data_IF_307511296911
#
_entry.id   IF_307511296911
#
_cell.length_a   1.000
_cell.length_b   1.000
_cell.length_c   1.000
_cell.angle_alpha   90.00
_cell.angle_beta   90.00
_cell.angle_gamma   90.00
#
_symmetry.space_group_name_H-M   'P 1'
#
loop_
_entity.id
_entity.type
_entity.pdbx_description
1 polymer ?
#
# COMPACT_ATOMS: atom_id res chain seq x y z
N UNK A 1 12.16 -1.48 15.34
CA UNK A 1 11.29 -0.72 14.64
C UNK A 1 11.41 -0.29 13.36
N UNK A 2 11.40 -0.21 12.40
CA UNK A 2 11.76 0.01 11.14
C UNK A 2 11.60 1.49 10.83
N UNK A 3 12.16 1.97 9.88
CA UNK A 3 12.25 3.55 9.71
C UNK A 3 11.72 4.01 8.38
N UNK A 4 11.32 4.81 8.53
CA UNK A 4 10.69 5.55 6.97
C UNK A 4 12.31 6.24 6.38
N UNK A 5 12.77 6.80 4.98
CA UNK A 5 13.23 7.39 4.59
C UNK A 5 13.13 8.96 5.21
N UNK A 6 11.98 9.19 5.36
CA UNK A 6 11.43 10.43 6.47
C UNK A 6 11.76 10.70 7.58
N UNK A 7 12.49 9.35 8.33
CA UNK A 7 12.72 9.58 9.79
C UNK A 7 13.11 11.00 10.29
N UNK A 8 14.43 11.01 9.77
CA UNK A 8 14.83 12.34 10.20
C UNK A 8 14.91 13.92 9.93
N UNK A 9 13.56 14.07 9.07
CA UNK A 9 12.85 15.43 9.18
C UNK A 9 12.29 15.24 10.37
N UNK A 10 11.62 13.93 10.08
CA UNK A 10 10.35 14.41 11.79
C UNK A 10 10.92 14.75 12.62
N UNK A 11 12.22 13.32 13.50
CA UNK A 11 12.77 14.29 14.57
C UNK A 11 13.48 15.97 14.58
N UNK A 12 14.04 16.38 12.97
CA UNK A 12 13.90 17.85 13.08
C UNK A 12 13.04 18.21 13.25
N UNK A 13 11.63 18.20 12.53
CA UNK A 13 10.87 19.39 12.41
C UNK A 13 10.31 18.91 14.25
N UNK A 14 10.47 18.29 14.94
CA UNK A 14 10.01 17.93 16.39
C UNK A 14 9.07 17.18 16.72
N UNK A 15 8.83 16.38 16.02
CA UNK A 15 7.72 15.62 15.86
C UNK A 15 8.09 14.34 17.18
N UNK A 16 6.60 14.06 17.67
CA UNK A 16 6.15 13.06 18.64
C UNK A 16 6.18 11.89 17.86
N UNK A 17 7.58 10.88 18.16
CA UNK A 17 7.84 9.87 17.23
C UNK A 17 7.09 8.42 18.46
N UNK A 18 6.26 7.54 17.56
CA UNK A 18 5.77 6.63 18.27
C UNK A 18 6.12 5.37 17.63
N UNK A 19 5.49 3.60 18.25
CA UNK A 19 5.61 2.65 17.33
C UNK A 19 4.45 2.63 16.64
N UNK A 20 4.41 2.25 15.38
CA UNK A 20 3.21 1.94 14.62
C UNK A 20 3.12 0.77 13.80
N UNK A 21 2.54 -0.07 13.64
CA UNK A 21 2.89 -1.37 12.78
C UNK A 21 4.31 -1.40 12.13
N UNK A 22 5.16 -1.71 13.57
CA UNK A 22 6.64 -2.32 13.59
C UNK A 22 7.65 -0.90 12.72
N UNK A 23 6.75 0.24 12.87
CA UNK A 23 7.74 1.42 12.61
C UNK A 23 7.66 2.36 13.29
N UNK A 24 8.89 2.88 13.74
CA UNK A 24 8.37 4.37 14.47
C UNK A 24 8.34 5.75 13.38
N UNK A 25 7.20 5.94 13.57
CA UNK A 25 6.38 7.07 12.86
C UNK A 25 5.66 7.99 13.87
N UNK A 26 6.05 9.29 13.04
CA UNK A 26 5.37 10.60 13.42
C UNK A 26 3.85 10.50 14.39
N UNK A 27 3.52 10.72 15.63
CA UNK A 27 2.42 11.04 15.94
C UNK A 27 1.34 12.19 15.78
N UNK A 28 2.24 13.24 15.88
CA UNK A 28 1.71 14.32 16.34
C UNK A 28 3.03 15.61 15.71
N UNK A 29 2.94 16.96 15.37
CA UNK A 29 4.14 17.78 15.27
C UNK A 29 3.59 18.95 16.38
N UNK A 30 2.80 19.81 15.94
CA UNK A 30 2.08 20.80 16.62
C UNK A 30 0.76 20.59 17.80
N UNK A 31 0.19 19.25 17.17
CA UNK A 31 -1.00 18.50 17.89
C UNK A 31 -2.01 17.91 17.26
N UNK A 32 -2.45 16.81 17.42
CA UNK A 32 -3.94 16.08 16.47
C UNK A 32 -4.57 17.21 16.28
N UNK A 33 -5.48 18.24 17.17
CA UNK A 33 -6.39 19.08 16.57
C UNK A 33 -6.02 19.77 15.27
N UNK A 34 -4.62 20.52 15.54
CA UNK A 34 -4.33 21.41 15.03
C UNK A 34 -4.03 20.88 13.60
N UNK A 35 -3.21 19.82 13.40
CA UNK A 35 -2.56 19.20 12.30
C UNK A 35 -4.13 18.92 11.51
N UNK A 36 -5.34 18.48 12.35
CA UNK A 36 -6.38 18.19 11.65
C UNK A 36 -7.21 19.33 10.95
N UNK A 37 -7.24 20.65 11.71
CA UNK A 37 -7.59 21.97 11.06
C UNK A 37 -6.91 22.15 10.17
N UNK A 38 -5.75 21.45 10.06
CA UNK A 38 -4.24 22.50 8.82
C UNK A 38 -5.00 21.60 7.81
N UNK A 39 -5.19 20.29 7.38
CA UNK A 39 -5.51 19.46 6.88
C UNK A 39 -6.97 20.24 5.73
N UNK A 40 -8.32 20.55 7.19
CA UNK A 40 -9.20 21.07 6.61
C UNK A 40 -9.29 21.91 5.86
N UNK A 41 -8.26 23.14 6.34
CA UNK A 41 -8.46 24.55 5.82
C UNK A 41 -7.15 25.04 5.24
N UNK A 42 -6.56 23.59 4.94
CA UNK A 42 -5.13 24.25 4.44
C UNK A 42 -4.45 22.89 3.52
N UNK A 43 -3.22 22.81 3.59
CA UNK A 43 -2.59 21.55 3.55
C UNK A 43 -1.93 20.64 4.33
N UNK A 44 -1.69 19.14 4.47
CA UNK A 44 -1.26 18.61 5.26
C UNK A 44 -0.35 17.96 4.43
N UNK A 45 0.51 17.10 5.28
CA UNK A 45 1.64 15.95 4.22
C UNK A 45 2.04 15.10 5.40
N UNK A 46 1.62 13.70 4.99
CA UNK A 46 1.54 12.65 5.52
C UNK A 46 3.03 11.87 4.82
N UNK A 47 3.50 11.44 5.97
CA UNK A 47 4.66 10.43 5.65
C UNK A 47 3.69 9.01 5.71
N UNK A 48 3.14 8.44 4.50
CA UNK A 48 2.57 7.11 4.81
C UNK A 48 3.56 6.01 4.00
N UNK A 49 4.95 6.11 4.07
CA UNK A 49 5.76 5.00 3.27
C UNK A 49 6.39 4.57 4.44
N UNK A 50 5.08 3.83 5.06
CA UNK A 50 5.09 2.43 6.00
C UNK A 50 4.25 1.72 5.10
N UNK A 51 3.62 2.18 4.23
CA UNK A 51 2.99 1.17 3.54
C UNK A 51 3.17 0.04 2.77
N UNK A 52 2.19 -0.81 2.54
CA UNK A 52 3.24 -1.99 1.82
C UNK A 52 3.10 -1.62 0.08
N UNK A 53 3.71 -2.43 -0.32
CA UNK A 53 4.08 -1.84 -2.15
C UNK A 53 4.27 -3.24 -3.17
N UNK A 54 2.76 -4.27 -3.49
CA UNK A 54 3.57 -5.01 -4.67
C UNK A 54 3.01 -5.05 -5.80
N UNK A 55 4.24 -4.83 -6.50
CA UNK A 55 4.13 -5.00 -8.00
C UNK A 55 3.60 -6.23 -8.79
N UNK A 56 2.50 -6.25 -9.29
CA UNK A 56 2.01 -7.74 -10.43
C UNK A 56 2.56 -7.65 -11.81
N UNK A 57 2.93 -8.37 -12.44
CA UNK A 57 3.43 -8.24 -13.81
C UNK A 57 2.93 -9.22 -14.66
N UNK A 58 3.22 -8.83 -15.95
CA UNK A 58 2.64 -9.94 -17.31
C UNK A 58 1.70 -10.20 -17.41
N UNK A 59 1.19 -11.16 -18.80
CA UNK A 59 0.52 -11.59 -19.39
C UNK A 59 -1.08 -12.12 -18.39
N UNK A 60 -0.85 -12.62 -17.36
CA UNK A 60 -1.79 -13.39 -16.69
C UNK A 60 -1.87 -12.54 -15.42
N UNK A 61 -1.58 -11.45 -15.24
CA UNK A 61 -1.51 -9.99 -13.79
C UNK A 61 -3.05 -10.00 -13.70
N UNK A 62 -4.20 -9.72 -15.06
CA UNK A 62 -5.31 -9.21 -14.76
C UNK A 62 -6.01 -10.35 -14.51
N UNK A 63 -5.78 -11.86 -14.99
CA UNK A 63 -6.63 -12.94 -14.50
C UNK A 63 -6.61 -13.26 -12.61
N UNK A 64 -5.10 -13.05 -12.76
CA UNK A 64 -4.84 -13.04 -10.96
C UNK A 64 -5.60 -12.21 -10.26
N UNK A 65 -5.41 -11.02 -10.78
CA UNK A 65 -5.96 -9.85 -10.04
C UNK A 65 -7.52 -9.92 -9.76
N UNK A 66 -7.85 -10.38 -10.81
CA UNK A 66 -9.19 -10.32 -10.85
C UNK A 66 -10.10 -11.14 -10.15
N UNK A 67 -9.13 -12.60 -9.63
CA UNK A 67 -9.32 -13.88 -8.74
C UNK A 67 -9.02 -13.09 -7.43
N UNK A 68 -7.95 -12.62 -7.28
CA UNK A 68 -7.58 -12.81 -5.49
C UNK A 68 -8.18 -11.85 -5.02
N UNK A 69 -8.59 -10.31 -6.29
CA UNK A 69 -9.33 -8.95 -5.22
C UNK A 69 -10.95 -9.18 -5.46
N UNK A 70 -12.00 -8.22 -5.02
CA UNK A 70 -13.19 -8.32 -4.80
C UNK A 70 -13.69 -7.46 -5.93
N UNK A 71 -12.92 -6.46 -6.20
CA UNK A 71 -13.76 -5.25 -7.34
C UNK A 71 -13.01 -5.23 -8.39
N UNK A 72 -13.85 -5.40 -9.73
CA UNK A 72 -13.50 -5.69 -10.96
C UNK A 72 -12.71 -4.71 -11.49
N UNK A 73 -10.97 -5.61 -11.55
CA UNK A 73 -9.78 -5.04 -12.24
C UNK A 73 -10.07 -4.89 -13.83
N UNK A 74 -10.50 -5.62 -14.49
CA UNK A 74 -11.36 -5.11 -16.14
C UNK A 74 -11.42 -3.90 -16.07
N UNK A 75 -12.28 -3.33 -14.97
CA UNK A 75 -13.02 -2.17 -15.56
C UNK A 75 -11.68 -1.03 -15.42
N UNK A 76 -10.43 -1.16 -14.81
CA UNK A 76 -9.81 -0.01 -14.52
C UNK A 76 -9.14 0.05 -15.82
N UNK A 77 -8.76 1.62 -16.47
CA UNK A 77 -8.08 2.05 -17.19
C UNK A 77 -6.44 1.94 -16.96
N UNK A 78 -5.61 2.50 -17.93
CA UNK A 78 -3.90 2.84 -17.02
C UNK A 78 -4.17 3.75 -16.87
N UNK A 79 -3.38 4.13 -15.52
CA UNK A 79 -3.15 5.66 -14.89
C UNK A 79 -4.18 5.93 -14.12
N UNK A 80 -5.45 4.74 -13.87
CA UNK A 80 -6.31 4.79 -12.86
C UNK A 80 -5.93 4.01 -11.52
N UNK A 81 -6.77 3.73 -10.42
CA UNK A 81 -7.02 3.41 -9.37
C UNK A 81 -8.18 3.03 -9.08
N UNK A 82 -8.26 1.43 -8.45
CA UNK A 82 -9.63 1.52 -7.16
C UNK A 82 -9.53 0.91 -6.02
N UNK A 83 -10.26 0.98 -5.23
CA UNK A 83 -10.04 0.20 -3.99
C UNK A 83 -10.73 -1.06 -4.02
N UNK A 84 -10.16 -1.83 -3.03
CA UNK A 84 -10.25 -3.36 -3.46
C UNK A 84 -10.24 -4.09 -2.09
N UNK A 85 -10.83 -5.59 -1.64
CA UNK A 85 -10.21 -6.04 -0.73
C UNK A 85 -9.69 -7.95 -1.37
N UNK A 86 -8.95 -8.26 -0.74
CA UNK A 86 -8.98 -9.55 -0.57
C UNK A 86 -9.73 -10.65 0.46
N UNK A 87 -10.39 -11.07 -0.63
CA UNK A 87 -11.64 -11.60 -0.03
C UNK A 87 -10.73 -13.30 0.51
N UNK A 88 -11.07 -13.80 1.68
CA UNK A 88 -10.67 -15.31 2.20
C UNK A 88 -11.09 -16.26 1.44
N UNK A 89 -12.20 -16.19 0.55
CA UNK A 89 -12.97 -18.00 0.23
C UNK A 89 -14.05 -17.86 1.23
N UNK A 90 -14.41 -17.70 2.44
CA UNK A 90 -15.27 -18.15 3.62
C UNK A 90 -15.98 -16.53 3.71
N UNK A 91 -15.97 -16.04 3.23
CA UNK A 91 -16.78 -14.46 3.90
C UNK A 91 -16.12 -13.31 4.56
N UNK A 92 -14.85 -13.63 4.71
CA UNK A 92 -14.56 -12.70 5.35
C UNK A 92 -12.75 -12.12 4.27
N UNK A 93 -12.70 -10.71 5.02
CA UNK A 93 -11.40 -10.24 4.46
C UNK A 93 -10.20 -10.41 4.99
N UNK A 94 -9.10 -10.40 4.19
CA UNK A 94 -7.56 -11.24 4.32
C UNK A 94 -7.03 -9.44 5.05
N UNK A 95 -7.11 -8.23 3.88
CA UNK A 95 -6.74 -7.00 3.69
C UNK A 95 -7.48 -6.36 2.78
N UNK A 96 -8.00 -4.53 3.14
CA UNK A 96 -8.20 -4.33 2.12
C UNK A 96 -7.12 -3.08 1.55
N UNK A 97 -7.17 -2.99 0.29
CA UNK A 97 -6.01 -2.18 -0.48
C UNK A 97 -6.46 -1.30 -1.95
N UNK A 98 -5.58 -0.52 -2.66
CA UNK A 98 -5.41 -0.18 -3.58
C UNK A 98 -4.46 -0.62 -4.47
N UNK A 99 -5.52 -0.81 -5.77
CA UNK A 99 -5.09 -1.77 -6.98
C UNK A 99 -4.94 -0.70 -8.44
N UNK A 100 -3.67 -0.14 -8.51
CA UNK A 100 -3.32 0.79 -9.67
C UNK A 100 -2.67 -0.10 -10.98
N UNK A 101 -3.56 0.61 -11.87
CA UNK A 101 -3.40 0.38 -13.41
C UNK A 101 -1.95 0.70 -13.75
N UNK A 102 -0.99 0.55 -14.07
CA UNK A 102 -0.14 0.81 -15.02
C UNK A 102 0.29 0.62 -15.95
N UNK A 103 -0.52 -0.44 -17.00
CA UNK A 103 -0.65 -0.62 -18.38
C UNK A 103 -1.78 -2.16 -18.44
N UNK A 104 -1.46 -2.45 -19.77
CA UNK A 104 -2.26 -3.64 -19.58
C UNK A 104 -1.69 -5.11 -18.94
N UNK A 105 -0.85 -5.09 -18.49
CA UNK A 105 0.21 -6.33 -17.93
C UNK A 105 0.81 -5.37 -16.36
N UNK A 106 0.34 -4.39 -16.20
CA UNK A 106 1.39 -4.10 -14.97
C UNK A 106 1.06 -2.86 -13.96
N UNK A 107 0.40 -3.66 -12.85
CA UNK A 107 -0.33 -3.00 -11.31
C UNK A 107 0.86 -3.43 -10.53
N UNK A 108 0.02 -2.11 -9.40
CA UNK A 108 1.06 -2.20 -8.16
C UNK A 108 -0.22 -1.99 -7.06
N UNK A 109 -0.03 -2.40 -6.32
CA UNK A 109 -0.61 -3.10 -5.36
C UNK A 109 -0.56 -2.49 -3.82
N UNK A 110 -1.33 -1.62 -3.24
CA UNK A 110 -0.84 -0.68 -2.02
C UNK A 110 -1.63 -1.47 -1.10
N UNK A 111 -0.75 -1.71 0.42
CA UNK A 111 -1.55 -3.03 1.37
C UNK A 111 -0.85 -2.11 2.41
N UNK A 112 -2.23 -2.19 3.29
CA UNK A 112 -1.77 -1.86 5.32
C UNK A 112 -0.54 -2.57 5.57
N UNK A 113 0.56 -1.32 6.52
CA UNK A 113 1.82 -1.63 6.81
C UNK A 113 2.42 -3.05 7.87
N UNK A 114 0.85 -3.02 8.41
CA UNK A 114 1.10 -3.97 9.75
C UNK A 114 0.47 -5.42 9.04
N UNK A 115 0.58 -5.86 7.66
CA UNK A 115 -0.38 -6.55 7.07
C UNK A 115 0.79 -7.19 5.59
N UNK A 116 1.62 -6.29 5.24
CA UNK A 116 2.55 -6.72 3.99
C UNK A 116 3.05 -7.62 3.78
N UNK A 117 3.72 -8.44 4.81
CA UNK A 117 3.92 -8.90 4.86
C UNK A 117 2.89 -11.00 4.92
N UNK A 118 1.76 -10.81 5.85
CA UNK A 118 0.63 -11.57 5.37
C UNK A 118 0.22 -11.43 3.98
N UNK A 119 -0.04 -10.22 3.66
CA UNK A 119 -0.43 -10.11 2.31
C UNK A 119 0.27 -10.57 1.10
N UNK A 120 1.51 -9.74 1.13
CA UNK A 120 2.63 -10.95 0.61
C UNK A 120 2.64 -12.12 0.04
N UNK A 121 2.29 -13.12 1.52
CA UNK A 121 2.28 -14.81 1.74
C UNK A 121 1.24 -14.92 1.06
N UNK A 122 0.12 -14.03 1.02
CA UNK A 122 -1.84 -14.61 0.05
C UNK A 122 -1.23 -14.27 -0.67
N UNK A 123 -0.86 -12.71 -1.65
CA UNK A 123 -0.02 -13.35 -2.89
C UNK A 123 0.27 -14.23 -3.48
N UNK A 124 1.23 -14.35 -2.66
CA UNK A 124 2.79 -15.89 -3.45
C UNK A 124 1.66 -16.76 -3.30
N UNK A 125 0.47 -16.97 -2.51
CA UNK A 125 0.01 -18.55 -2.53
C UNK A 125 -1.14 -18.92 -3.39
N UNK A 126 -1.17 -18.35 -4.13
CA UNK A 126 -2.10 -18.04 -5.81
C UNK A 126 -1.69 -17.66 -6.58
N UNK A 127 -0.40 -16.88 -6.61
CA UNK A 127 0.62 -16.92 -7.93
C UNK A 127 0.49 -17.57 -8.96
N UNK A 128 0.86 -19.31 -8.21
CA UNK A 128 1.10 -20.40 -9.05
C UNK A 128 0.48 -20.97 -10.33
N UNK A 129 -0.78 -20.68 -9.57
CA UNK A 129 -2.30 -21.00 -10.19
C UNK A 129 -2.54 -20.33 -11.43
N UNK A 130 -1.67 -19.21 -11.29
CA UNK A 130 -1.86 -18.21 -12.85
C UNK A 130 -0.59 -18.10 -13.52
N UNK A 131 0.80 -19.03 -13.15
CA UNK A 131 2.33 -19.15 -13.84
C UNK A 131 2.82 -17.75 -13.50
N UNK A 132 2.56 -16.91 -12.15
CA UNK A 132 3.08 -15.99 -11.65
C UNK A 132 4.20 -16.05 -11.16
N UNK A 133 5.38 -15.45 -11.12
CA UNK A 133 6.35 -16.13 -10.63
C UNK A 133 7.26 -14.94 -9.41
N UNK A 134 6.96 -15.37 -8.26
CA UNK A 134 7.93 -14.17 -7.19
C UNK A 134 9.18 -14.32 -7.19
N UNK A 135 9.32 -13.01 -7.44
CA UNK A 135 10.91 -12.34 -7.67
C UNK A 135 11.05 -11.69 -9.23
N UNK A 136 9.91 -12.40 -9.98
CA UNK A 136 10.10 -12.01 -11.70
C UNK A 136 8.71 -10.96 -11.92
N UNK A 137 7.41 -11.80 -11.48
CA UNK A 137 6.08 -11.18 -11.75
C UNK A 137 5.64 -10.72 -10.80
N UNK A 138 5.78 -10.97 -9.59
CA UNK A 138 5.10 -11.06 -8.13
C UNK A 138 6.42 -9.88 -7.57
N UNK A 139 6.99 -8.78 -7.02
CA UNK A 139 7.72 -8.13 -6.71
C UNK A 139 7.20 -7.61 -5.20
N UNK A 140 7.60 -7.66 -4.24
CA UNK A 140 7.70 -6.52 -2.74
C UNK A 140 8.42 -5.43 -2.99
N UNK A 141 7.97 -4.54 -3.50
CA UNK A 141 8.99 -2.79 -4.05
C UNK A 141 8.76 -2.32 -2.86
N UNK A 142 8.47 -2.54 -1.40
CA UNK A 142 8.06 -1.84 -0.06
C UNK A 142 9.81 -0.85 0.65
N UNK A 143 10.11 -1.65 0.47
CA UNK A 143 11.57 -1.46 0.68
C UNK A 143 12.39 -0.62 -0.18
N UNK A 144 11.77 -0.27 -1.68
CA UNK A 144 12.34 0.84 -2.74
C UNK A 144 11.50 2.07 -2.85
N UNK A 145 9.96 1.92 -2.57
CA UNK A 145 9.05 2.92 -2.61
C UNK A 145 9.31 3.96 -1.25
N UNK A 146 8.75 5.12 -1.07
CA UNK A 146 8.14 5.90 -0.25
C UNK A 146 6.68 6.61 -0.82
N UNK A 147 6.11 7.08 0.20
CA UNK A 147 4.68 7.33 0.08
C UNK A 147 4.34 8.55 0.63
N UNK A 148 3.86 9.81 0.31
CA UNK A 148 3.67 11.10 0.69
C UNK A 148 2.24 11.11 0.08
N UNK A 149 1.18 11.38 1.29
CA UNK A 149 -0.06 11.79 0.99
C UNK A 149 0.06 13.54 1.21
N UNK A 150 -0.43 14.19 0.46
CA UNK A 150 -0.59 16.00 0.10
C UNK A 150 -1.82 15.67 0.15
N UNK A 151 -2.67 16.20 1.38
CA UNK A 151 -3.88 16.24 1.66
C UNK A 151 -4.56 17.65 1.97
N UNK A 152 -5.68 18.44 1.40
CA UNK A 152 -6.44 20.03 2.04
C UNK A 152 -7.89 19.91 1.17
#
# INVERSE_FOLDING_TARGET
MKSTPFKEFHVKAGARMVPFAGYNMPLEYTGINDEHILVRQGIGVFDVSHMGELWVTGPNSLDYLQYITSNDVSSLIEGKIQYSYFPNGRGGIVDDLLVYCFGPEKYLLVVNASNTEKDWNWCVSHASRFGITPGKDLINASDDIAQLAVQG
#
